data_IF_280079934917
#
_entry.id   IF_280079934917
#
_cell.length_a   1.000
_cell.length_b   1.000
_cell.length_c   1.000
_cell.angle_alpha   90.00
_cell.angle_beta   90.00
_cell.angle_gamma   90.00
#
_symmetry.space_group_name_H-M   'P 1'
#
loop_
_entity.id
_entity.type
_entity.pdbx_description
1 polymer ?
#
# COMPACT_ATOMS: atom_id res chain seq x y z
N UNK A 1 19.83 30.16 8.73
CA UNK A 1 19.52 28.21 8.47
C UNK A 1 17.95 28.69 9.07
N UNK A 2 16.36 29.04 9.02
CA UNK A 2 16.12 28.61 10.02
C UNK A 2 15.19 27.42 10.33
N UNK A 3 15.21 26.40 10.97
CA UNK A 3 14.10 25.57 10.88
C UNK A 3 13.03 25.52 11.98
N UNK A 4 12.25 25.62 10.89
CA UNK A 4 10.33 25.21 11.12
C UNK A 4 10.11 24.24 12.13
N UNK A 5 9.66 24.14 12.64
CA UNK A 5 9.30 23.14 13.80
C UNK A 5 7.86 22.12 12.83
N UNK A 6 8.64 20.77 12.12
CA UNK A 6 7.12 20.57 11.73
C UNK A 6 5.89 20.26 13.19
N UNK A 7 4.76 20.40 12.93
CA UNK A 7 3.94 19.88 14.01
C UNK A 7 4.13 18.37 13.77
N UNK A 8 4.15 17.65 14.80
CA UNK A 8 4.35 15.62 14.49
C UNK A 8 3.25 15.39 15.49
N UNK A 9 2.16 16.45 16.14
CA UNK A 9 1.20 15.86 16.87
C UNK A 9 0.23 15.04 15.97
N UNK A 10 -0.25 13.85 17.52
CA UNK A 10 -0.92 12.87 16.30
C UNK A 10 -2.40 13.96 16.20
N UNK A 11 -2.76 14.68 14.82
CA UNK A 11 -3.46 15.59 14.46
C UNK A 11 -4.76 14.82 15.04
N UNK A 12 -6.20 15.66 16.03
CA UNK A 12 -7.48 14.87 15.72
C UNK A 12 -8.20 14.36 15.43
N UNK A 13 -8.52 13.09 15.16
CA UNK A 13 -9.31 12.26 14.16
C UNK A 13 -10.54 13.06 13.35
N UNK A 14 -9.96 13.25 12.27
CA UNK A 14 -10.89 14.04 10.99
C UNK A 14 -11.59 12.65 10.41
N UNK A 15 -13.16 12.29 10.69
CA UNK A 15 -14.11 11.88 10.02
C UNK A 15 -14.14 12.31 8.26
N UNK A 16 -13.88 13.26 7.89
CA UNK A 16 -13.20 13.37 6.19
C UNK A 16 -13.14 12.12 5.47
N UNK A 17 -13.46 11.79 4.48
CA UNK A 17 -13.02 10.83 3.64
C UNK A 17 -11.51 11.60 2.82
N UNK A 18 -10.78 10.18 2.19
CA UNK A 18 -10.04 10.46 1.86
C UNK A 18 -9.75 11.49 0.09
N UNK A 19 -9.23 13.06 0.63
CA UNK A 19 -9.23 13.97 -0.62
C UNK A 19 -8.86 13.17 -1.62
N UNK A 20 -9.11 13.78 -3.10
CA UNK A 20 -8.13 13.32 -4.30
C UNK A 20 -6.86 14.35 -3.74
N UNK A 21 -6.06 14.77 -3.53
CA UNK A 21 -5.35 15.41 -3.08
C UNK A 21 -4.10 14.24 -2.22
N UNK A 22 -4.58 13.71 -1.29
CA UNK A 22 -4.10 12.59 -0.14
C UNK A 22 -4.33 11.51 -1.13
N UNK A 23 -5.01 11.10 -2.29
CA UNK A 23 -5.21 9.60 -2.84
C UNK A 23 -3.54 10.53 -3.91
N UNK A 24 -3.84 11.07 -4.82
CA UNK A 24 -2.52 11.81 -5.58
C UNK A 24 -1.29 11.57 -4.79
N UNK A 25 -1.08 11.92 -3.45
CA UNK A 25 -0.15 11.66 -2.73
C UNK A 25 0.67 9.67 -2.47
N UNK A 26 -0.79 9.43 -1.98
CA UNK A 26 -0.68 7.83 -1.83
C UNK A 26 -0.69 7.10 -2.71
N UNK A 27 -0.95 7.71 -4.02
CA UNK A 27 -0.16 6.97 -5.26
C UNK A 27 1.05 7.07 -6.26
N UNK A 28 1.49 7.88 -5.43
CA UNK A 28 2.88 8.33 -5.57
C UNK A 28 3.65 7.42 -4.42
N UNK A 29 3.25 7.32 -3.79
CA UNK A 29 4.35 6.56 -2.80
C UNK A 29 3.94 5.09 -3.30
N UNK A 30 2.72 4.77 -3.22
CA UNK A 30 2.66 2.89 -3.80
C UNK A 30 3.67 3.05 -4.97
N UNK A 31 3.73 3.85 -5.83
CA UNK A 31 4.48 3.41 -6.99
C UNK A 31 5.99 3.47 -6.58
N UNK A 32 6.33 4.21 -5.49
CA UNK A 32 7.56 4.19 -4.94
C UNK A 32 8.04 2.62 -4.12
N UNK A 33 6.85 2.59 -3.54
CA UNK A 33 6.33 0.58 -2.80
C UNK A 33 6.66 -0.41 -3.75
N UNK A 34 5.77 -0.51 -4.73
CA UNK A 34 6.03 -1.31 -5.76
C UNK A 34 6.89 -1.43 -6.51
N UNK A 35 8.23 -0.35 -6.48
CA UNK A 35 9.69 -0.54 -7.36
C UNK A 35 10.30 -1.18 -6.18
N UNK A 36 9.88 -0.98 -4.62
CA UNK A 36 11.17 -1.93 -3.46
C UNK A 36 10.59 -2.71 -3.48
N UNK A 37 9.03 -3.58 -3.97
CA UNK A 37 8.57 -4.60 -3.85
C UNK A 37 8.85 -5.33 -4.96
N UNK A 38 9.48 -4.84 -6.16
CA UNK A 38 9.74 -5.48 -7.62
C UNK A 38 8.24 -5.70 -7.99
N UNK A 39 7.30 -5.44 -7.69
CA UNK A 39 5.71 -4.99 -8.39
C UNK A 39 5.70 -5.15 -9.89
N UNK A 40 5.53 -5.95 -10.61
CA UNK A 40 5.74 -5.79 -12.81
C UNK A 40 4.12 -4.62 -12.73
N UNK A 41 4.22 -3.57 -13.97
CA UNK A 41 3.05 -2.93 -14.04
C UNK A 41 1.64 -3.27 -14.18
N UNK A 42 1.76 -5.37 -14.47
CA UNK A 42 0.66 -5.57 -14.70
C UNK A 42 -0.11 -6.04 -13.51
N UNK A 43 0.87 -6.52 -12.08
CA UNK A 43 0.69 -6.56 -10.76
C UNK A 43 0.03 -5.86 -10.11
N UNK A 44 0.77 -4.27 -10.68
CA UNK A 44 -0.07 -2.78 -10.27
C UNK A 44 -1.20 -2.37 -10.67
N UNK A 45 -1.47 -3.23 -12.01
CA UNK A 45 -2.81 -2.92 -12.31
C UNK A 45 -3.94 -3.80 -11.51
N UNK A 46 -3.33 -4.99 -11.24
CA UNK A 46 -4.45 -5.76 -10.87
C UNK A 46 -4.56 -5.64 -9.13
N UNK A 47 -3.42 -4.89 -8.20
CA UNK A 47 -3.91 -4.91 -6.64
C UNK A 47 -4.28 -3.12 -6.59
N UNK A 48 -4.40 -2.16 -7.75
CA UNK A 48 -4.84 -1.17 -7.85
C UNK A 48 -6.64 -1.06 -9.08
N UNK A 49 -6.71 -2.26 -8.96
CA UNK A 49 -7.92 -2.67 -9.85
C UNK A 49 -8.22 -1.73 -11.07
N UNK A 50 -7.00 -1.57 -11.63
CA UNK A 50 -7.15 -0.41 -12.67
C UNK A 50 -6.89 -1.06 -14.41
N UNK A 51 -7.56 -0.96 -15.53
CA UNK A 51 -6.96 -1.60 -16.89
C UNK A 51 -5.91 -0.98 -16.94
N UNK A 52 -5.04 -2.07 -17.30
CA UNK A 52 -2.98 -1.86 -17.81
C UNK A 52 -2.82 -0.51 -18.15
N UNK A 53 -3.65 -0.28 -19.44
CA UNK A 53 -3.79 1.32 -20.06
C UNK A 53 -3.91 2.06 -19.18
N UNK A 54 -4.61 2.49 -17.95
CA UNK A 54 -5.07 3.22 -17.40
C UNK A 54 -4.24 3.87 -16.01
N UNK A 55 -3.63 2.50 -15.63
CA UNK A 55 -2.32 2.35 -14.71
C UNK A 55 -1.10 2.62 -15.74
N UNK A 56 -0.82 2.21 -17.01
CA UNK A 56 0.32 3.23 -17.89
C UNK A 56 0.15 4.61 -17.59
N UNK A 57 -0.62 5.16 -18.03
CA UNK A 57 -1.33 6.73 -17.80
C UNK A 57 -0.52 7.40 -16.56
N UNK A 58 -1.36 6.60 -15.43
CA UNK A 58 -1.49 7.13 -14.29
C UNK A 58 0.25 7.23 -13.51
N UNK A 59 0.61 6.13 -14.01
CA UNK A 59 2.02 6.02 -13.77
C UNK A 59 2.65 7.24 -14.98
N UNK A 60 2.60 7.74 -15.66
CA UNK A 60 3.15 8.90 -16.13
C UNK A 60 3.00 10.18 -15.71
N UNK A 61 1.94 10.03 -14.62
CA UNK A 61 1.58 11.58 -14.71
C UNK A 61 0.60 12.27 -14.31
N UNK A 62 -0.50 11.29 -15.34
CA UNK A 62 -1.66 12.01 -15.91
C UNK A 62 -2.78 10.95 -14.80
N UNK A 63 -2.69 11.40 -13.48
CA UNK A 63 -3.43 10.44 -12.38
C UNK A 63 -4.81 11.45 -12.80
N UNK A 64 -6.19 10.57 -13.16
CA UNK A 64 -7.31 10.74 -12.80
C UNK A 64 -8.22 10.56 -11.74
N UNK A 65 -8.91 10.95 -11.14
CA UNK A 65 -10.02 11.01 -10.25
C UNK A 65 -10.16 9.62 -9.70
N UNK A 66 -9.76 9.39 -8.19
CA UNK A 66 -9.88 7.99 -7.68
C UNK A 66 -11.09 7.90 -7.06
N UNK A 67 -11.78 6.87 -7.60
CA UNK A 67 -13.06 6.18 -6.85
C UNK A 67 -12.99 5.64 -5.29
N UNK A 68 -13.99 5.87 -4.79
CA UNK A 68 -13.76 5.06 -3.26
C UNK A 68 -13.07 3.54 -2.87
N UNK A 69 -13.09 2.49 -3.85
CA UNK A 69 -12.44 1.49 -3.48
C UNK A 69 -10.62 1.23 -4.42
N UNK A 70 -10.46 2.54 -5.29
CA UNK A 70 -9.35 2.78 -5.23
C UNK A 70 -8.45 3.88 -4.27
N UNK A 71 -9.38 4.73 -3.83
CA UNK A 71 -9.03 4.95 -2.25
C UNK A 71 -8.52 4.02 -1.04
N UNK A 72 -9.24 3.24 -1.34
CA UNK A 72 -9.43 2.18 -0.10
C UNK A 72 -8.27 0.99 -0.58
N UNK A 73 -7.53 0.75 -1.39
CA UNK A 73 -6.97 -0.19 -2.04
C UNK A 73 -5.32 0.50 -1.37
N UNK A 74 -5.32 1.97 -2.00
CA UNK A 74 -4.56 2.59 -1.94
C UNK A 74 -4.00 2.72 -0.11
N UNK A 75 -5.33 2.94 0.77
CA UNK A 75 -5.26 3.22 1.92
C UNK A 75 -4.75 1.71 2.73
N UNK A 76 -5.17 0.73 2.14
CA UNK A 76 -4.43 -0.89 2.78
C UNK A 76 -3.09 -1.28 1.98
N UNK A 77 -2.38 -0.69 0.97
CA UNK A 77 -1.52 -1.02 1.14
C UNK A 77 -0.47 -0.27 1.47
N UNK A 78 -0.76 1.11 1.71
CA UNK A 78 0.22 2.19 2.98
C UNK A 78 0.15 1.69 4.56
N UNK A 79 -1.22 0.88 5.04
CA UNK A 79 -1.15 -0.03 5.84
C UNK A 79 -0.26 -1.18 5.99
N UNK A 80 -0.06 -1.87 5.21
CA UNK A 80 0.51 -3.04 5.43
C UNK A 80 2.07 -2.58 5.00
N UNK A 81 2.25 -1.45 4.24
CA UNK A 81 4.03 -0.69 4.28
C UNK A 81 3.89 -0.33 5.79
N UNK A 82 3.48 0.10 6.44
CA UNK A 82 2.83 0.65 7.93
C UNK A 82 3.62 -0.46 8.56
N UNK A 83 2.72 -1.36 8.60
CA UNK A 83 2.90 -2.64 9.59
C UNK A 83 4.59 -3.33 9.61
N UNK A 84 4.70 -3.65 8.18
CA UNK A 84 5.96 -3.99 7.80
C UNK A 84 7.36 -3.56 8.44
N UNK A 85 7.03 -1.72 7.98
CA UNK A 85 7.95 -1.19 8.73
C UNK A 85 8.22 -1.02 10.60
N UNK A 86 7.09 -1.63 10.94
CA UNK A 86 6.82 -1.32 12.61
C UNK A 86 7.48 -3.18 12.98
N UNK A 87 7.33 -3.70 12.01
CA UNK A 87 7.15 -5.88 12.42
C UNK A 87 9.23 -5.27 12.22
N UNK A 88 9.56 -4.87 11.23
CA UNK A 88 10.82 -5.40 10.88
C UNK A 88 12.04 -3.94 11.02
N UNK A 89 12.68 -4.54 11.89
CA UNK A 89 14.15 -2.72 12.22
C UNK A 89 14.31 -2.88 10.71
N UNK A 90 14.65 -3.65 9.77
CA UNK A 90 15.76 -3.33 8.95
C UNK A 90 14.22 -3.48 7.62
N UNK A 91 14.24 -2.65 6.98
CA UNK A 91 13.02 -2.19 5.73
C UNK A 91 13.40 -3.33 5.28
N UNK A 92 14.39 -3.54 4.63
CA UNK A 92 14.64 -4.49 3.12
C UNK A 92 14.17 -6.26 3.80
N UNK A 93 14.07 -6.30 4.85
CA UNK A 93 13.54 -7.89 5.01
C UNK A 93 12.08 -7.65 5.09
N UNK A 94 11.19 -6.74 5.33
CA UNK A 94 9.74 -6.14 5.02
C UNK A 94 9.73 -6.54 3.43
N UNK A 95 10.48 -5.72 2.50
CA UNK A 95 10.04 -6.09 1.24
C UNK A 95 10.40 -7.40 0.77
N UNK A 96 11.55 -8.03 1.63
CA UNK A 96 11.85 -9.56 0.85
C UNK A 96 10.41 -10.32 1.97
N UNK A 97 9.95 -10.31 2.54
CA UNK A 97 8.73 -10.83 3.54
C UNK A 97 7.56 -10.60 2.30
N UNK A 98 7.14 -9.66 1.29
CA UNK A 98 5.73 -9.57 0.75
C UNK A 98 5.90 -10.70 -0.47
N UNK A 99 6.70 -11.09 -0.98
CA UNK A 99 7.26 -12.25 -1.96
C UNK A 99 8.26 -13.32 -1.51
N UNK A 100 7.96 -13.86 0.09
CA UNK A 100 8.17 -15.06 0.76
C UNK A 100 7.13 -15.91 0.90
N UNK A 101 7.17 -17.05 0.62
CA UNK A 101 6.43 -18.10 0.88
C UNK A 101 6.17 -17.89 2.32
N UNK A 102 4.98 -18.14 2.86
CA UNK A 102 4.43 -17.65 3.96
C UNK A 102 3.51 -19.07 4.52
N UNK A 103 3.66 -19.81 5.34
CA UNK A 103 2.34 -20.75 5.99
C UNK A 103 1.51 -19.84 6.78
N UNK A 104 0.73 -19.13 7.31
CA UNK A 104 -0.20 -18.84 7.37
C UNK A 104 -1.37 -18.15 6.07
N UNK A 105 -0.88 -18.57 5.43
CA UNK A 105 -1.35 -18.23 3.85
C UNK A 105 -1.37 -19.56 2.97
N UNK A 106 -0.62 -20.87 3.80
CA UNK A 106 -1.19 -21.84 3.00
C UNK A 106 0.11 -22.15 1.74
N UNK A 107 1.67 -21.34 2.20
CA UNK A 107 2.28 -21.19 1.63
C UNK A 107 2.51 -20.36 0.45
N UNK A 108 1.52 -19.73 0.32
CA UNK A 108 2.04 -18.73 -0.64
C UNK A 108 2.31 -17.41 0.24
N UNK A 109 2.80 -16.70 -0.94
CA UNK A 109 3.27 -15.03 -0.32
C UNK A 109 2.36 -14.19 -0.12
N UNK A 110 2.74 -13.18 0.65
CA UNK A 110 1.87 -11.89 0.72
C UNK A 110 1.47 -11.64 -0.63
N UNK A 111 2.03 -11.13 -1.82
CA UNK A 111 2.06 -10.81 -2.73
C UNK A 111 1.16 -11.65 -3.52
N UNK A 112 0.98 -12.87 -3.39
CA UNK A 112 0.47 -14.16 -4.47
C UNK A 112 -1.27 -14.09 -3.82
N UNK A 113 -1.49 -13.33 -2.15
CA UNK A 113 -2.69 -13.48 -1.40
C UNK A 113 -3.38 -11.89 -2.50
N UNK A 114 -2.41 -10.76 -1.84
CA UNK A 114 -3.16 -9.48 -2.60
C UNK A 114 -3.54 -9.61 -4.25
N UNK A 115 -2.62 -10.74 -5.12
CA UNK A 115 -2.94 -10.67 -6.65
C UNK A 115 -4.47 -11.64 -7.15
N UNK A 116 -4.72 -11.97 -5.83
CA UNK A 116 -6.55 -12.14 -5.87
C UNK A 116 -7.12 -11.12 -6.55
N UNK A 117 -6.37 -10.10 -6.49
CA UNK A 117 -7.21 -8.71 -7.18
C UNK A 117 -8.23 -7.93 -6.02
N UNK A 118 -9.25 -8.66 -5.41
CA UNK A 118 -9.88 -8.38 -4.40
C UNK A 118 -9.70 -7.49 -3.95
N UNK A 119 -10.58 -6.56 -3.23
CA UNK A 119 -10.39 -5.16 -2.33
C UNK A 119 -9.90 -6.51 -0.65
N UNK A 120 -10.60 -7.11 -0.47
CA UNK A 120 -10.71 -8.08 0.55
C UNK A 120 -9.34 -8.93 0.68
N UNK A 121 -8.46 -8.82 -0.11
CA UNK A 121 -7.14 -9.78 -0.51
C UNK A 121 -6.33 -8.98 0.07
N UNK A 122 -6.24 -7.69 -0.09
CA UNK A 122 -5.22 -6.30 0.39
C UNK A 122 -5.80 -6.59 1.61
N UNK A 123 -7.07 -6.47 2.14
CA UNK A 123 -7.36 -6.34 3.60
C UNK A 123 -7.05 -7.05 4.46
N UNK A 124 -7.13 -8.76 4.06
CA UNK A 124 -6.40 -10.20 4.59
C UNK A 124 -4.89 -9.97 4.73
N UNK A 125 -4.24 -9.75 4.03
CA UNK A 125 -2.73 -9.40 4.50
C UNK A 125 -2.28 -8.23 5.95
N UNK A 126 -3.13 -7.19 5.29
CA UNK A 126 -3.01 -6.23 6.26
C UNK A 126 -3.67 -6.62 7.90
N UNK A 127 -4.59 -7.05 7.84
CA UNK A 127 -4.93 -7.91 8.83
C UNK A 127 -4.30 -8.80 9.64
N UNK A 128 -3.47 -9.59 8.82
CA UNK A 128 -2.62 -10.66 9.53
C UNK A 128 -1.13 -9.80 9.95
N UNK A 129 -0.92 -8.85 9.61
CA UNK A 129 0.39 -8.24 10.05
C UNK A 129 -0.14 -7.24 10.74
N UNK A 130 -1.41 -6.73 10.92
CA UNK A 130 -1.72 -5.67 12.18
C UNK A 130 -2.13 -6.18 13.44
N UNK A 131 -2.51 -8.04 13.59
CA UNK A 131 -2.30 -8.60 13.92
C UNK A 131 -1.32 -9.22 15.11
N UNK A 132 0.01 -9.39 14.10
CA UNK A 132 1.93 -10.11 14.32
C UNK A 132 2.19 -8.79 15.13
N UNK A 133 1.93 -7.16 14.84
CA UNK A 133 2.27 -6.45 15.53
C UNK A 133 1.74 -5.90 17.17
N UNK A 134 0.65 -6.93 17.37
CA UNK A 134 0.23 -6.63 18.56
C UNK A 134 0.59 -7.27 19.57
N UNK A 135 1.38 -8.27 19.53
CA UNK A 135 2.06 -9.07 20.34
C UNK A 135 3.66 -8.56 20.93
#
# INVERSE_FOLDING_TARGET
MQLHPIDTGAGAFDPEPITDLEAAAMFRAVLNLFKRWEVTDAEAAVLLDLPARTFARWKAGEIGRLGRDGKARLSNLMGIHKALRLIFREPERGYRWIKAANTAFGGSSGLEVMLGGELTDLMRVRRYLDAERGW
#
